data_IF_289322040852
#
_entry.id   IF_289322040852
#
_cell.length_a   1.000
_cell.length_b   1.000
_cell.length_c   1.000
_cell.angle_alpha   90.00
_cell.angle_beta   90.00
_cell.angle_gamma   90.00
#
_symmetry.space_group_name_H-M   'P 1'
#
loop_
_entity.id
_entity.type
_entity.pdbx_description
1 polymer ?
#
# COMPACT_ATOMS: atom_id res chain seq x y z
N UNK A 1 27.86 -7.94 16.83
CA UNK A 1 26.58 -7.96 17.36
C UNK A 1 25.86 -6.80 17.77
N UNK A 2 24.50 -6.78 17.40
CA UNK A 2 24.04 -5.29 18.26
C UNK A 2 24.14 -5.23 19.09
N UNK A 3 24.73 -4.16 19.69
CA UNK A 3 24.69 -3.13 20.93
C UNK A 3 25.94 -2.00 21.02
N UNK A 4 26.17 -1.35 22.15
CA UNK A 4 26.64 -0.56 22.22
C UNK A 4 28.11 -0.82 22.31
N UNK A 5 29.32 0.20 21.33
CA UNK A 5 30.62 -0.81 21.33
C UNK A 5 31.32 0.61 21.78
N UNK A 6 32.17 0.84 22.61
CA UNK A 6 32.41 1.90 23.18
C UNK A 6 34.23 1.88 22.93
N UNK A 7 34.93 2.67 22.43
CA UNK A 7 36.48 2.79 22.02
C UNK A 7 36.94 3.79 22.83
N UNK A 8 38.20 3.35 23.96
CA UNK A 8 38.72 4.16 24.30
C UNK A 8 40.38 3.67 23.92
N UNK A 9 40.98 4.69 23.58
CA UNK A 9 41.99 5.44 23.38
C UNK A 9 42.78 6.17 24.69
N UNK A 10 43.78 5.87 24.95
CA UNK A 10 44.62 6.33 26.11
C UNK A 10 46.10 6.50 25.85
N UNK A 11 46.69 7.45 25.89
CA UNK A 11 47.69 7.74 25.68
C UNK A 11 48.55 8.13 27.19
N UNK A 12 49.70 7.55 27.24
CA UNK A 12 50.57 7.30 28.48
C UNK A 12 52.30 8.47 28.24
N UNK A 13 52.51 8.96 28.59
CA UNK A 13 53.65 9.34 27.93
C UNK A 13 54.51 9.76 29.28
N UNK A 14 56.03 9.76 29.17
CA UNK A 14 56.74 10.24 30.32
C UNK A 14 57.84 10.44 30.19
N UNK A 15 59.00 10.88 30.82
CA UNK A 15 60.49 10.94 30.92
C UNK A 15 61.56 9.80 30.61
N UNK A 16 60.38 8.48 31.11
CA UNK A 16 61.37 6.96 30.52
C UNK A 16 59.75 6.19 30.54
N UNK A 17 60.67 5.18 30.86
CA UNK A 17 59.25 3.85 30.40
C UNK A 17 58.99 3.49 31.78
N UNK A 18 59.95 3.68 33.02
CA UNK A 18 59.38 3.66 34.06
C UNK A 18 58.25 4.77 34.79
N UNK A 19 58.02 6.03 33.96
CA UNK A 19 57.53 7.01 34.59
C UNK A 19 56.54 7.63 33.75
N UNK A 20 55.95 6.51 32.93
CA UNK A 20 54.40 6.94 32.47
C UNK A 20 53.40 7.46 32.72
N UNK A 21 52.86 8.63 32.31
CA UNK A 21 51.54 8.94 32.79
C UNK A 21 50.68 9.25 32.14
N UNK A 22 49.05 8.80 32.14
CA UNK A 22 47.79 9.39 31.16
C UNK A 22 48.15 10.80 30.47
N UNK A 23 48.68 10.83 29.11
CA UNK A 23 48.71 11.94 28.62
C UNK A 23 47.46 12.74 27.84
N UNK A 24 46.84 11.78 27.54
CA UNK A 24 45.63 12.53 26.38
C UNK A 24 44.60 10.76 26.88
N UNK A 25 43.20 11.04 26.43
CA UNK A 25 42.48 9.87 26.39
C UNK A 25 41.70 10.63 25.19
N UNK A 26 41.30 9.84 24.42
CA UNK A 26 39.67 9.81 23.49
C UNK A 26 38.87 8.57 23.70
N UNK A 27 37.69 9.04 24.12
CA UNK A 27 36.42 8.21 23.81
C UNK A 27 35.85 8.38 22.51
N UNK A 28 35.23 7.50 21.94
CA UNK A 28 34.37 7.57 21.29
C UNK A 28 33.25 6.19 21.54
N UNK A 29 32.13 6.54 21.07
CA UNK A 29 30.96 5.45 20.91
C UNK A 29 30.41 5.36 19.49
N UNK A 30 30.09 3.89 19.45
CA UNK A 30 29.62 3.49 18.06
C UNK A 30 27.92 2.52 18.51
N UNK A 31 26.91 3.01 17.87
CA UNK A 31 25.91 2.07 18.29
C UNK A 31 26.08 1.08 16.83
N UNK A 32 26.10 -0.36 16.75
CA UNK A 32 26.04 -1.11 15.59
C UNK A 32 24.35 -1.95 16.02
N UNK A 33 23.30 -1.72 15.30
CA UNK A 33 22.01 -2.43 15.06
C UNK A 33 22.34 -3.33 13.43
N UNK A 34 21.59 -4.17 13.58
CA UNK A 34 21.16 -5.24 12.34
C UNK A 34 20.25 -4.73 12.21
N UNK A 35 19.90 -3.75 10.96
CA UNK A 35 18.54 -3.20 10.16
C UNK A 35 17.43 -4.46 10.27
N UNK A 36 16.00 -3.91 10.66
CA UNK A 36 15.00 -4.51 10.95
C UNK A 36 14.42 -4.92 9.12
N UNK A 37 14.96 -4.01 8.23
CA UNK A 37 14.42 -4.32 7.36
C UNK A 37 13.42 -3.10 7.17
N UNK A 38 12.76 -2.15 5.83
CA UNK A 38 11.88 -1.53 6.09
C UNK A 38 10.37 -1.88 5.57
N UNK A 39 9.60 -1.83 6.37
CA UNK A 39 8.31 -2.15 6.37
C UNK A 39 6.96 -0.91 6.33
N UNK A 40 6.72 -1.42 5.00
CA UNK A 40 5.41 -0.43 4.95
C UNK A 40 3.98 -1.10 5.61
N UNK A 41 2.96 0.41 5.89
CA UNK A 41 2.17 0.10 6.99
C UNK A 41 0.45 0.47 5.75
N UNK A 42 1.23 1.66 5.59
CA UNK A 42 -0.48 2.46 4.49
C UNK A 42 0.53 2.93 3.55
N UNK A 43 -0.38 3.63 2.10
CA UNK A 43 -1.64 2.95 1.97
C UNK A 43 -1.56 1.44 0.97
N UNK A 44 -2.46 0.53 1.24
CA UNK A 44 -2.48 -0.33 0.32
C UNK A 44 -1.62 -1.61 1.10
N UNK A 45 -0.58 -2.58 0.00
CA UNK A 45 -0.33 -3.66 0.10
C UNK A 45 0.17 -4.63 -1.16
N UNK A 46 -0.04 -5.41 -1.22
CA UNK A 46 0.37 -6.12 -2.31
C UNK A 46 -0.91 -6.28 -3.33
N UNK A 47 0.06 -6.16 -4.81
CA UNK A 47 -0.91 -6.08 -6.13
C UNK A 47 -1.98 -7.03 -6.28
N UNK A 48 -1.92 -8.22 -5.92
CA UNK A 48 -2.72 -9.43 -5.98
C UNK A 48 -4.71 -8.34 -4.95
N UNK A 49 -4.17 -7.90 -3.97
CA UNK A 49 -4.82 -7.21 -2.87
C UNK A 49 -5.62 -5.79 -3.94
N UNK A 50 -5.45 -5.69 -4.70
CA UNK A 50 -6.08 -4.32 -5.01
C UNK A 50 -7.37 -4.02 -4.84
N UNK A 51 -8.26 -4.84 -4.58
CA UNK A 51 -9.63 -5.01 -4.33
C UNK A 51 -9.93 -4.41 -3.07
N UNK A 52 -9.34 -4.38 -2.38
CA UNK A 52 -9.21 -4.20 -0.99
C UNK A 52 -8.13 -2.82 -0.37
N UNK A 53 -7.64 -2.99 -1.47
CA UNK A 53 -6.33 -1.64 -1.23
C UNK A 53 -6.59 -0.46 -1.75
N UNK A 54 -7.77 -0.35 -1.59
CA UNK A 54 -8.42 1.22 -1.65
C UNK A 54 -8.19 2.30 -1.18
N UNK A 55 -7.83 4.01 -1.40
CA UNK A 55 -7.83 4.82 -0.94
C UNK A 55 -9.09 6.24 -1.48
N UNK A 56 -9.97 6.58 -0.70
CA UNK A 56 -10.65 7.73 -1.13
C UNK A 56 -9.87 8.97 -1.38
N UNK A 57 -8.31 9.59 -1.50
CA UNK A 57 -8.17 10.29 -1.66
C UNK A 57 -6.73 10.50 -2.64
N UNK A 58 -6.83 11.61 -3.58
CA UNK A 58 -5.91 11.80 -4.64
C UNK A 58 -4.68 12.31 -3.70
N UNK A 59 -4.93 12.34 -2.68
CA UNK A 59 -3.80 13.00 -1.56
C UNK A 59 -3.54 11.80 -0.45
N UNK A 60 -3.41 10.69 -0.68
CA UNK A 60 -2.95 9.75 0.66
C UNK A 60 -1.85 9.75 1.09
N UNK A 61 -2.15 9.59 2.93
CA UNK A 61 -0.72 9.54 3.53
C UNK A 61 0.05 8.19 3.55
N UNK A 62 1.38 8.41 2.90
CA UNK A 62 2.20 7.34 3.25
C UNK A 62 2.89 7.22 4.83
N UNK A 63 2.84 5.58 5.27
CA UNK A 63 3.47 5.22 6.75
C UNK A 63 4.12 4.10 6.57
N UNK A 64 5.03 4.15 7.08
CA UNK A 64 6.44 2.68 7.54
C UNK A 64 7.19 2.74 8.04
N UNK A 65 7.36 1.90 8.66
CA UNK A 65 8.10 1.89 9.76
C UNK A 65 9.65 1.07 9.41
N UNK A 66 10.37 2.10 9.92
CA UNK A 66 11.99 1.59 9.21
C UNK A 66 13.03 1.31 10.99
N UNK A 67 12.54 0.70 11.50
CA UNK A 67 12.93 0.44 12.78
C UNK A 67 13.54 1.80 13.43
N UNK A 68 14.60 1.41 14.87
CA UNK A 68 15.35 2.16 14.98
C UNK A 68 16.69 2.43 14.19
N UNK A 69 16.79 3.66 13.25
CA UNK A 69 18.47 4.30 12.93
C UNK A 69 18.83 5.29 12.87
N UNK A 70 19.88 5.45 13.48
CA UNK A 70 20.30 6.92 13.35
C UNK A 70 21.12 7.35 12.32
N UNK A 71 21.11 8.65 11.77
CA UNK A 71 21.83 8.98 10.50
C UNK A 71 21.36 8.21 9.47
N UNK A 72 19.97 7.80 9.52
CA UNK A 72 19.66 7.32 8.52
C UNK A 72 19.00 7.92 7.45
N UNK A 73 19.44 8.22 5.74
CA UNK A 73 18.71 8.61 4.92
C UNK A 73 17.30 8.00 4.06
N UNK A 74 16.08 8.95 4.06
CA UNK A 74 15.34 8.30 3.42
C UNK A 74 14.22 9.06 2.38
N UNK A 75 13.93 7.91 1.57
CA UNK A 75 13.72 8.27 0.09
C UNK A 75 12.21 7.46 -0.12
N UNK A 76 11.59 7.99 -1.15
CA UNK A 76 10.07 7.59 -1.80
C UNK A 76 10.46 7.68 -3.44
N UNK A 77 9.64 6.63 -3.77
CA UNK A 77 8.82 6.86 -5.06
C UNK A 77 8.04 6.36 -5.30
N UNK A 78 6.89 6.85 -6.30
CA UNK A 78 5.82 6.12 -6.31
C UNK A 78 5.26 6.48 -8.40
N UNK A 79 4.65 5.36 -9.08
CA UNK A 79 4.21 5.21 -10.26
C UNK A 79 3.03 4.99 -10.32
N UNK A 80 2.77 4.89 -11.45
CA UNK A 80 0.93 4.51 -11.92
C UNK A 80 1.34 3.60 -12.52
N UNK A 81 0.09 2.33 -11.77
CA UNK A 81 0.54 1.04 -12.52
C UNK A 81 -0.42 0.75 -13.24
N UNK A 82 -0.37 0.12 -14.76
CA UNK A 82 -1.19 0.19 -16.08
C UNK A 82 -1.49 -1.60 -16.27
N UNK A 83 -2.12 -1.62 -16.06
CA UNK A 83 -2.24 -3.59 -15.99
C UNK A 83 -2.49 -4.05 -17.34
N UNK A 84 -2.15 -3.06 -18.61
CA UNK A 84 -2.80 -3.47 -19.89
C UNK A 84 -0.71 -3.39 -20.73
N UNK A 85 -0.29 -2.37 -19.60
CA UNK A 85 1.32 -2.15 -19.96
C UNK A 85 2.38 -2.56 -19.31
N UNK A 86 2.28 -2.89 -18.06
CA UNK A 86 3.25 -3.78 -16.79
C UNK A 86 2.55 -4.61 -16.69
N UNK A 87 3.80 -5.80 -16.22
CA UNK A 87 3.72 -6.94 -15.68
C UNK A 87 3.68 -6.92 -14.95
N UNK A 88 4.50 -5.90 -14.05
CA UNK A 88 4.90 -6.17 -12.54
C UNK A 88 4.62 -5.12 -12.10
N UNK A 89 4.76 -4.34 -10.41
CA UNK A 89 5.26 -3.23 -10.19
C UNK A 89 6.19 -3.06 -10.41
N UNK A 90 7.28 -3.76 -10.27
CA UNK A 90 8.86 -3.04 -10.38
C UNK A 90 8.93 -2.10 -11.93
N UNK A 91 8.27 -3.05 -13.23
CA UNK A 91 8.11 -2.26 -14.09
C UNK A 91 7.71 -0.87 -14.45
N UNK A 92 6.53 -1.04 -13.77
CA UNK A 92 5.50 0.82 -13.36
C UNK A 92 6.49 1.59 -12.40
N UNK A 93 7.66 1.02 -11.53
CA UNK A 93 8.59 2.24 -10.77
C UNK A 93 9.48 2.75 -11.70
N UNK A 94 9.79 1.82 -12.93
CA UNK A 94 11.37 2.15 -13.90
C UNK A 94 10.55 2.37 -14.92
N UNK A 95 9.09 2.87 -15.36
CA UNK A 95 8.61 4.12 -16.71
C UNK A 95 8.34 5.26 -15.84
N UNK A 96 7.39 5.42 -16.04
CA UNK A 96 7.36 6.96 -15.54
C UNK A 96 6.13 7.36 -14.02
N UNK A 97 7.40 7.91 -13.26
CA UNK A 97 7.10 8.28 -12.03
C UNK A 97 5.80 9.45 -11.89
N UNK A 98 5.50 9.21 -11.01
CA UNK A 98 4.47 10.61 -10.61
C UNK A 98 4.98 11.19 -9.32
N UNK A 99 5.72 10.74 -8.79
CA UNK A 99 7.11 10.74 -7.68
C UNK A 99 8.40 10.17 -7.48
N UNK A 100 9.35 11.16 -7.39
CA UNK A 100 9.67 12.18 -7.94
C UNK A 100 9.09 12.75 -9.29
N UNK A 101 8.72 13.87 -9.46
CA UNK A 101 8.32 14.51 -10.96
C UNK A 101 9.09 14.86 -12.22
N UNK A 102 10.47 15.12 -11.40
CA UNK A 102 11.39 14.89 -12.53
C UNK A 102 12.12 13.08 -12.35
N UNK A 103 11.63 13.04 -13.94
CA UNK A 103 12.18 12.19 -14.39
C UNK A 103 13.61 11.61 -14.52
N UNK A 104 14.92 12.50 -14.33
CA UNK A 104 16.22 12.33 -14.27
C UNK A 104 16.47 11.61 -12.90
N UNK A 105 15.51 12.22 -11.52
CA UNK A 105 15.63 10.96 -10.15
C UNK A 105 14.92 10.41 -9.97
N UNK A 106 15.51 8.98 -9.76
CA UNK A 106 14.76 8.10 -9.55
C UNK A 106 14.30 8.00 -7.74
N UNK A 107 14.53 8.73 -7.18
CA UNK A 107 13.78 8.68 -5.92
C UNK A 107 14.07 10.02 -5.12
N UNK A 108 12.77 10.28 -4.44
CA UNK A 108 12.83 11.87 -3.71
C UNK A 108 13.60 11.41 -2.25
N UNK A 109 14.06 12.17 -1.59
CA UNK A 109 15.15 12.53 -0.79
C UNK A 109 14.27 12.89 0.22
N UNK A 110 13.13 12.37 1.30
CA UNK A 110 12.36 12.97 2.61
C UNK A 110 13.55 13.51 3.42
N UNK A 111 12.91 14.07 3.91
CA UNK A 111 13.81 14.29 6.14
C UNK A 111 13.58 12.91 6.66
N UNK A 112 13.95 12.94 8.13
CA UNK A 112 14.08 11.91 9.21
C UNK A 112 12.37 11.98 9.24
N UNK A 113 11.67 11.11 8.80
CA UNK A 113 10.18 11.09 9.00
C UNK A 113 10.02 9.23 8.96
N UNK A 114 8.92 8.94 9.40
CA UNK A 114 8.02 8.05 9.24
C UNK A 114 6.79 7.99 8.38
N UNK A 115 6.28 9.08 8.04
CA UNK A 115 5.26 8.99 7.44
C UNK A 115 5.35 10.70 6.16
N UNK A 116 4.47 10.06 5.40
CA UNK A 116 4.93 11.32 3.59
C UNK A 116 3.08 11.64 3.13
N UNK A 117 2.92 12.30 3.11
CA UNK A 117 1.43 12.89 3.07
C UNK A 117 1.91 13.68 1.58
N UNK A 118 1.00 12.84 0.44
CA UNK A 118 1.08 13.29 -1.14
C UNK A 118 1.00 14.52 -1.14
N UNK A 119 1.94 15.37 -1.84
CA UNK A 119 1.83 17.01 -2.19
C UNK A 119 0.88 17.39 -3.11
N UNK A 120 0.20 18.72 -3.01
CA UNK A 120 -0.51 19.37 -4.14
C UNK A 120 0.40 19.87 -5.12
N UNK A 121 1.01 19.80 -4.61
CA UNK A 121 2.11 20.87 -6.21
C UNK A 121 3.75 20.11 -6.53
N UNK A 122 4.04 20.27 -7.41
CA UNK A 122 5.29 19.35 -7.74
C UNK A 122 5.74 18.32 -8.00
N UNK A 123 4.58 17.70 -8.71
CA UNK A 123 3.84 15.80 -8.55
C UNK A 123 3.21 15.75 -9.53
N UNK A 124 2.65 14.54 -10.11
CA UNK A 124 1.38 14.38 -11.56
C UNK A 124 0.94 14.27 -10.01
N UNK A 125 -0.63 15.13 -10.61
CA UNK A 125 -1.76 14.29 -9.46
C UNK A 125 -2.00 12.90 -9.70
N UNK A 126 -2.62 12.30 -8.31
CA UNK A 126 -3.14 11.10 -8.53
C UNK A 126 -4.46 11.17 -8.79
N UNK A 127 -5.26 10.47 -9.95
CA UNK A 127 -6.51 10.51 -10.40
C UNK A 127 -7.17 9.23 -9.81
N UNK A 128 -8.57 9.14 -9.69
CA UNK A 128 -9.44 8.14 -9.89
C UNK A 128 -9.64 7.43 -10.57
N UNK A 129 -10.02 6.19 -10.35
CA UNK A 129 -9.62 4.73 -10.96
C UNK A 129 -8.57 4.20 -11.36
N UNK A 130 -7.75 5.03 -11.30
CA UNK A 130 -5.91 4.53 -11.37
C UNK A 130 -5.20 3.53 -10.31
N UNK A 131 -4.58 2.77 -10.45
CA UNK A 131 -3.81 1.97 -9.75
C UNK A 131 -2.34 2.84 -9.65
N UNK A 132 -1.96 2.96 -8.50
CA UNK A 132 -0.44 3.44 -8.36
C UNK A 132 0.52 2.02 -7.06
N UNK A 133 1.50 2.27 -7.40
CA UNK A 133 2.65 1.44 -7.28
C UNK A 133 3.65 2.40 -5.76
N UNK A 134 4.23 2.67 -4.90
CA UNK A 134 4.71 2.83 -4.49
C UNK A 134 5.97 2.05 -3.64
N UNK A 135 7.34 2.31 -3.47
CA UNK A 135 8.46 2.10 -2.44
C UNK A 135 9.57 2.78 -2.00
N UNK A 136 9.96 2.64 -0.32
CA UNK A 136 10.30 3.62 0.69
C UNK A 136 12.22 2.58 0.48
N UNK A 137 13.14 3.60 0.28
CA UNK A 137 14.61 3.13 0.51
C UNK A 137 15.35 4.10 1.69
N UNK A 138 16.17 3.12 2.13
CA UNK A 138 16.79 3.98 3.24
C UNK A 138 17.77 3.51 3.63
N UNK A 139 18.83 4.69 3.53
CA UNK A 139 20.35 4.20 3.23
C UNK A 139 20.52 4.11 4.99
N UNK A 140 21.16 2.88 5.21
CA UNK A 140 21.85 2.86 6.50
C UNK A 140 23.15 3.06 6.49
N UNK A 141 23.78 3.50 7.38
CA UNK A 141 25.18 3.96 7.83
C UNK A 141 26.06 2.66 8.46
N UNK A 142 26.92 2.41 7.47
CA UNK A 142 27.17 0.96 7.94
C UNK A 142 29.51 0.99 7.91
N UNK A 143 30.18 -0.04 8.62
CA UNK A 143 31.09 0.37 8.59
C UNK A 143 32.01 0.39 6.95
N UNK A 144 31.09 -0.05 5.96
CA UNK A 144 31.73 0.06 4.55
C UNK A 144 31.11 1.51 3.63
N UNK A 145 30.71 2.21 4.70
CA UNK A 145 29.74 3.04 3.90
C UNK A 145 28.27 3.28 3.70
N UNK A 146 27.24 3.80 3.18
CA UNK A 146 26.34 3.53 3.25
C UNK A 146 25.43 2.40 2.42
N UNK A 147 24.28 1.70 3.08
CA UNK A 147 23.96 0.45 2.57
C UNK A 147 22.63 0.80 1.96
N UNK A 148 22.16 0.13 0.71
CA UNK A 148 20.32 0.45 0.46
C UNK A 148 19.70 -0.63 0.94
N UNK A 149 18.93 0.03 2.02
CA UNK A 149 17.42 -0.95 1.94
C UNK A 149 16.37 -0.46 1.61
N UNK A 150 15.69 -1.00 0.27
CA UNK A 150 14.47 -1.22 0.10
C UNK A 150 13.05 -2.17 0.20
N UNK A 151 12.31 -1.42 0.61
CA UNK A 151 11.24 -2.03 1.15
C UNK A 151 10.31 -2.69 0.01
N UNK A 152 9.41 -3.80 0.52
CA UNK A 152 8.35 -4.53 -0.63
C UNK A 152 7.92 -3.12 -1.12
N UNK A 153 6.85 -4.14 -2.68
CA UNK A 153 6.06 -2.52 -3.15
C UNK A 153 4.99 -2.98 -2.88
N UNK A 154 4.35 -1.62 -2.52
CA UNK A 154 2.63 -1.32 -2.12
C UNK A 154 2.18 -1.04 -3.17
N UNK A 155 0.65 -1.35 -3.44
CA UNK A 155 -0.06 -1.13 -4.72
C UNK A 155 -1.49 -0.60 -4.12
N UNK A 156 -1.78 0.73 -4.53
CA UNK A 156 -3.24 0.94 -3.80
C UNK A 156 -4.27 1.47 -5.17
N UNK A 157 -5.28 1.66 -5.20
CA UNK A 157 -6.45 2.14 -5.94
C UNK A 157 -7.09 3.02 -5.27
N UNK A 158 -6.75 4.71 -5.94
CA UNK A 158 -7.74 5.81 -6.05
C UNK A 158 -9.31 5.76 -6.70
N UNK A 159 -9.79 5.37 -5.55
CA UNK A 159 -11.62 5.74 -5.67
C UNK A 159 -11.65 6.72 -5.36
N UNK A 160 -12.97 6.95 -6.56
CA UNK A 160 -13.90 8.50 -6.32
C UNK A 160 -14.54 8.37 -5.43
N UNK A 161 -14.66 9.03 -4.01
CA UNK A 161 -15.30 9.71 -2.75
C UNK A 161 -16.71 9.55 -3.62
N UNK A 162 -16.81 10.78 -4.53
CA UNK A 162 -18.59 10.92 -4.80
C UNK A 162 -19.07 9.75 -5.90
N UNK A 163 -18.26 8.87 -6.18
CA UNK A 163 -19.04 7.62 -6.49
C UNK A 163 -19.51 7.00 -5.27
N UNK A 164 -18.53 6.84 -3.71
CA UNK A 164 -19.20 6.29 -2.84
C UNK A 164 -20.18 7.31 -2.55
N UNK A 165 -20.31 8.71 -2.16
CA UNK A 165 -21.57 8.85 -1.98
C UNK A 165 -22.85 9.34 -3.26
N UNK A 166 -22.42 8.64 -4.27
CA UNK A 166 -23.88 8.29 -5.08
C UNK A 166 -24.22 6.59 -5.10
N UNK A 167 -22.97 5.61 -4.30
CA UNK A 167 -23.42 4.59 -4.21
C UNK A 167 -23.54 4.77 -2.42
N UNK A 168 -23.71 5.50 -1.48
CA UNK A 168 -24.37 5.08 -0.59
C UNK A 168 -26.19 5.02 -0.73
N UNK A 169 -26.73 4.91 -1.89
CA UNK A 169 -27.54 4.07 -2.43
C UNK A 169 -27.88 3.46 -3.23
N UNK A 170 -26.37 2.24 -3.23
CA UNK A 170 -26.28 0.87 -3.87
C UNK A 170 -25.60 -0.01 -2.86
N UNK A 171 -25.80 -0.96 -2.54
CA UNK A 171 -26.08 -1.91 -1.80
C UNK A 171 -24.63 -2.64 -2.07
N UNK A 172 -23.78 -2.93 -1.41
CA UNK A 172 -22.42 -3.43 -1.70
C UNK A 172 -22.97 -4.97 -2.48
N UNK A 173 -24.23 -5.93 -1.75
CA UNK A 173 -24.75 -7.07 -2.77
C UNK A 173 -25.19 -6.93 -4.43
N UNK A 174 -25.57 -5.63 -4.27
CA UNK A 174 -25.98 -4.98 -5.72
C UNK A 174 -24.61 -5.47 -6.85
N UNK A 175 -23.78 -4.95 -6.17
CA UNK A 175 -22.27 -4.94 -7.14
C UNK A 175 -21.64 -6.41 -6.93
N UNK A 176 -21.69 -7.21 -6.21
CA UNK A 176 -21.78 -8.72 -5.98
C UNK A 176 -22.46 -9.25 -7.35
N UNK A 177 -24.08 -8.91 -7.54
CA UNK A 177 -24.61 -9.76 -8.24
C UNK A 177 -24.51 -8.95 -10.12
N UNK A 178 -24.06 -7.72 -9.38
CA UNK A 178 -23.53 -7.61 -10.98
C UNK A 178 -22.49 -8.14 -12.07
N UNK A 179 -21.26 -8.45 -10.81
CA UNK A 179 -20.27 -9.27 -10.95
C UNK A 179 -20.57 -10.64 -11.93
N UNK A 180 -21.50 -11.18 -10.82
CA UNK A 180 -21.72 -12.57 -10.97
C UNK A 180 -22.20 -13.02 -12.27
N UNK A 181 -23.86 -11.76 -12.53
CA UNK A 181 -24.66 -12.37 -13.91
C UNK A 181 -24.03 -11.50 -15.07
N UNK A 182 -23.03 -10.66 -14.84
CA UNK A 182 -22.19 -10.00 -15.73
C UNK A 182 -23.07 -8.20 -16.23
N UNK A 183 -22.20 -7.26 -16.31
CA UNK A 183 -23.10 -5.67 -16.83
C UNK A 183 -24.44 -5.86 -17.84
N UNK A 184 -23.96 -6.74 -18.55
CA UNK A 184 -25.01 -6.92 -19.88
C UNK A 184 -26.38 -7.33 -19.17
N UNK A 185 -26.35 -8.39 -18.70
CA UNK A 185 -27.60 -8.63 -17.76
C UNK A 185 -28.36 -7.77 -16.38
N UNK A 186 -27.17 -7.47 -16.12
CA UNK A 186 -27.46 -6.23 -14.94
C UNK A 186 -28.11 -5.10 -15.12
N UNK A 187 -27.42 -4.83 -16.46
CA UNK A 187 -28.15 -3.67 -17.29
C UNK A 187 -29.60 -3.64 -17.70
N UNK A 188 -30.13 -5.40 -18.02
CA UNK A 188 -31.29 -5.58 -18.19
C UNK A 188 -32.41 -5.67 -17.55
N UNK A 189 -31.72 -5.73 -16.11
CA UNK A 189 -32.64 -5.35 -14.90
C UNK A 189 -32.54 -4.83 -13.96
N UNK A 190 -31.61 -3.96 -13.92
CA UNK A 190 -31.47 -3.06 -12.86
C UNK A 190 -31.86 -1.71 -13.04
N UNK A 191 -31.11 -1.26 -14.63
CA UNK A 191 -30.87 0.20 -15.06
C UNK A 191 -32.99 0.42 -15.49
N UNK A 192 -32.63 1.52 -16.06
CA UNK A 192 -33.64 2.44 -16.37
C UNK A 192 -34.52 1.29 -17.53
N UNK A 193 -35.83 0.78 -17.26
CA UNK A 193 -37.12 0.24 -18.11
C UNK A 193 -36.62 -1.51 -17.96
N UNK A 194 -35.81 -1.73 -16.80
CA UNK A 194 -35.66 -3.15 -16.22
C UNK A 194 -36.50 -3.42 -15.22
N UNK A 195 -37.01 -5.00 -15.26
CA UNK A 195 -38.02 -5.22 -13.91
C UNK A 195 -37.66 -5.29 -12.39
N UNK A 196 -36.32 -5.06 -12.29
CA UNK A 196 -35.69 -4.46 -11.18
C UNK A 196 -35.30 -3.13 -10.79
N UNK A 197 -35.78 -2.27 -11.87
CA UNK A 197 -35.14 -0.76 -11.63
C UNK A 197 -36.02 -0.13 -10.27
N UNK A 198 -34.66 0.16 -9.42
CA UNK A 198 -34.83 0.70 -8.21
C UNK A 198 -35.15 0.19 -7.17
N UNK A 199 -35.53 -1.34 -7.18
CA UNK A 199 -35.05 -2.32 -6.00
C UNK A 199 -33.30 -2.29 -5.38
N UNK A 200 -33.91 -2.38 -4.23
CA UNK A 200 -32.57 -2.81 -3.65
C UNK A 200 -32.88 -4.36 -2.13
N UNK A 201 -31.61 -5.26 -2.11
CA UNK A 201 -31.86 -6.26 -1.11
C UNK A 201 -32.22 -5.42 0.37
N UNK A 202 -32.97 -6.14 1.26
CA UNK A 202 -33.48 -5.56 2.16
C UNK A 202 -32.54 -6.50 3.66
N UNK A 203 -32.04 -6.92 3.14
CA UNK A 203 -30.55 -7.99 4.04
C UNK A 203 -31.60 -9.32 4.59
N UNK A 204 -32.58 -10.17 4.25
CA UNK A 204 -33.01 -10.93 3.91
C UNK A 204 -32.75 -11.77 2.90
N UNK A 205 -31.74 -12.98 3.03
CA UNK A 205 -31.76 -13.39 2.06
C UNK A 205 -32.27 -15.16 2.03
N UNK A 206 -32.13 -16.17 0.80
CA UNK A 206 -32.95 -17.46 0.49
C UNK A 206 -32.29 -17.96 -0.29
N UNK A 207 -30.93 -19.17 0.46
CA UNK A 207 -31.06 -20.29 -1.33
C UNK A 207 -31.74 -21.46 -1.20
N UNK A 208 -32.04 -21.75 -2.12
CA UNK A 208 -32.77 -22.69 -2.25
C UNK A 208 -34.28 -23.01 -1.36
N UNK A 209 -34.65 -21.71 -1.16
CA UNK A 209 -35.32 -21.42 -0.43
C UNK A 209 -35.37 -21.34 1.50
N UNK A 210 -34.23 -21.91 1.98
CA UNK A 210 -33.61 -21.45 3.20
C UNK A 210 -33.36 -19.84 2.87
N UNK A 211 -33.36 -19.59 4.72
CA UNK A 211 -32.63 -18.59 4.97
C UNK A 211 -31.64 -18.73 4.79
N UNK A 212 -30.70 -17.69 4.32
CA UNK A 212 -29.25 -17.74 4.19
C UNK A 212 -28.64 -16.38 5.06
N UNK A 213 -27.65 -16.44 5.75
CA UNK A 213 -26.68 -15.64 5.85
C UNK A 213 -26.12 -14.52 4.26
N UNK A 214 -25.50 -13.49 5.11
CA UNK A 214 -24.68 -12.48 4.08
C UNK A 214 -23.27 -12.94 3.60
N UNK A 215 -22.72 -13.65 4.11
CA UNK A 215 -21.23 -15.08 3.73
C UNK A 215 -22.03 -16.44 2.90
N UNK A 216 -22.87 -16.54 3.03
CA UNK A 216 -23.14 -18.12 2.26
C UNK A 216 -23.97 -17.24 1.06
N UNK A 217 -24.45 -16.31 1.05
CA UNK A 217 -25.52 -15.73 -0.39
C UNK A 217 -24.49 -14.94 -1.17
N UNK A 218 -22.72 -14.13 -0.35
CA UNK A 218 -21.83 -13.50 -1.05
C UNK A 218 -20.97 -15.23 -1.84
N UNK A 219 -20.73 -16.35 -1.48
CA UNK A 219 -19.80 -17.74 -1.03
C UNK A 219 -21.26 -18.00 -3.06
N UNK A 220 -22.48 -17.72 -2.91
CA UNK A 220 -23.58 -18.12 -4.08
C UNK A 220 -23.03 -17.80 -5.40
N UNK A 221 -23.07 -16.10 -4.88
CA UNK A 221 -22.84 -15.46 -6.12
C UNK A 221 -21.56 -15.33 -7.12
N UNK A 222 -20.39 -15.77 -5.89
CA UNK A 222 -19.23 -16.59 -6.49
C UNK A 222 -19.12 -17.68 -7.31
N UNK A 223 -19.83 -18.79 -7.10
CA UNK A 223 -20.35 -20.07 -7.69
C UNK A 223 -20.73 -19.58 -9.27
N UNK A 224 -21.76 -18.66 -9.02
CA UNK A 224 -22.34 -17.99 -9.98
C UNK A 224 -21.23 -17.76 -11.14
N UNK A 225 -20.52 -16.89 -10.64
CA UNK A 225 -19.71 -16.08 -11.49
C UNK A 225 -18.41 -16.65 -12.27
N UNK A 226 -18.21 -18.08 -11.35
CA UNK A 226 -17.47 -18.68 -11.71
C UNK A 226 -17.81 -19.66 -12.87
N UNK A 227 -18.70 -19.90 -13.05
CA UNK A 227 -19.52 -21.09 -13.92
C UNK A 227 -19.57 -22.19 -13.49
N UNK A 228 -19.55 -22.33 -12.21
CA UNK A 228 -19.75 -23.59 -11.60
C UNK A 228 -21.07 -24.16 -10.99
N UNK A 229 -21.86 -23.61 -11.38
CA UNK A 229 -23.23 -23.67 -11.61
C UNK A 229 -24.20 -22.63 -12.61
N UNK A 230 -25.44 -24.06 -13.15
CA UNK A 230 -26.45 -23.35 -13.85
C UNK A 230 -27.50 -22.39 -13.01
N UNK A 231 -26.91 -21.34 -13.18
CA UNK A 231 -28.51 -20.31 -12.39
C UNK A 231 -29.86 -20.38 -13.68
N UNK A 232 -30.90 -20.95 -12.82
CA UNK A 232 -32.35 -21.18 -13.20
C UNK A 232 -33.08 -19.52 -13.49
N UNK A 233 -33.19 -19.07 -12.24
CA UNK A 233 -34.13 -18.28 -12.26
C UNK A 233 -33.70 -17.12 -11.34
N UNK A 234 -33.54 -15.98 -11.21
CA UNK A 234 -33.68 -14.63 -10.01
C UNK A 234 -34.97 -13.98 -9.68
N UNK A 235 -35.30 -14.30 -8.46
CA UNK A 235 -36.85 -13.67 -7.99
C UNK A 235 -36.59 -12.74 -7.04
N UNK A 236 -37.05 -11.64 -7.26
CA UNK A 236 -37.06 -10.65 -5.99
C UNK A 236 -38.63 -10.49 -5.58
N UNK A 237 -38.82 -10.92 -4.13
CA UNK A 237 -40.10 -10.93 -3.39
C UNK A 237 -40.69 -9.95 -2.48
N UNK A 238 -41.25 -9.06 -2.93
CA UNK A 238 -41.96 -7.65 -1.78
C UNK A 238 -42.68 -8.75 -0.86
N UNK A 239 -42.55 -8.33 0.32
CA UNK A 239 -43.41 -9.02 1.69
C UNK A 239 -44.78 -7.50 1.60
#
# INVERSE_FOLDING_TARGET
PDGEYRFELKIFSGSSEFDLSKSDEKIETIIVETPSGVNLESPGGALADTAFNVVYSTFPSFNWNKGYCSNCETFIRVAEYRNYFHSSPEEALRDERVLPFDQSREWLQLEDVSTFQYPVIGVRPLEYGKTYVWQIMVKVPTTDGMEDEVSEIYTFKVSDPSFSAKLSNIDPLLLQIKEAIGQQKYSELFEKGGPLEGFAPTGIFSIDGSKADLSSTINALLRIKNKKSKTQNIKVVNN
#
